data_IF_191230372654
#
_entry.id   IF_191230372654
#
_cell.length_a   1.000
_cell.length_b   1.000
_cell.length_c   1.000
_cell.angle_alpha   90.00
_cell.angle_beta   90.00
_cell.angle_gamma   90.00
#
_symmetry.space_group_name_H-M   'P 1'
#
loop_
_entity.id
_entity.type
_entity.pdbx_description
1 polymer ?
#
# COMPACT_ATOMS: atom_id res chain seq x y z
N UNK A 1 17.89 9.34 17.67
CA UNK A 1 18.27 8.02 18.10
C UNK A 1 17.14 7.38 16.62
N UNK A 2 18.34 6.31 16.43
CA UNK A 2 17.21 5.74 15.04
C UNK A 2 16.73 4.09 15.34
N UNK A 3 15.67 3.86 14.83
CA UNK A 3 14.18 2.65 15.46
C UNK A 3 15.07 1.46 14.48
N UNK A 4 15.93 0.42 14.40
CA UNK A 4 16.15 -0.58 13.87
C UNK A 4 15.38 -1.38 13.14
N UNK A 5 14.35 -1.58 14.37
CA UNK A 5 13.43 -2.35 13.99
C UNK A 5 12.09 -2.14 12.82
N UNK A 6 11.64 -0.69 13.19
CA UNK A 6 11.16 -0.16 12.28
C UNK A 6 11.89 0.06 11.19
N UNK A 7 13.22 0.19 10.76
CA UNK A 7 14.30 0.76 9.55
C UNK A 7 14.26 -0.99 9.02
N UNK A 8 14.43 -2.10 9.46
CA UNK A 8 14.25 -3.72 9.09
C UNK A 8 13.21 -3.83 8.30
N UNK A 9 11.68 -3.17 9.15
CA UNK A 9 11.05 -3.68 8.26
C UNK A 9 10.43 -3.05 7.26
N UNK A 10 11.11 -1.90 6.99
CA UNK A 10 10.44 -0.74 5.62
C UNK A 10 11.55 -1.76 4.80
N UNK A 11 13.15 -2.06 5.25
CA UNK A 11 13.71 -2.55 4.50
C UNK A 11 13.14 -4.43 3.87
N UNK A 12 12.85 -4.73 4.14
CA UNK A 12 12.35 -6.29 4.02
C UNK A 12 10.87 -5.82 3.07
N UNK A 13 9.71 -5.16 3.41
CA UNK A 13 8.87 -4.72 2.56
C UNK A 13 9.48 -3.82 1.40
N UNK A 14 10.10 -3.08 1.15
CA UNK A 14 11.17 -2.57 -0.10
C UNK A 14 11.56 -3.40 -0.62
N UNK A 15 12.13 -4.83 -0.64
CA UNK A 15 12.66 -5.74 -0.79
C UNK A 15 12.01 -6.48 -1.78
N UNK A 16 10.81 -6.83 -0.88
CA UNK A 16 9.50 -7.48 -1.32
C UNK A 16 8.34 -7.14 -2.60
N UNK A 17 9.13 -5.38 -2.51
CA UNK A 17 8.34 -4.65 -3.84
C UNK A 17 9.07 -4.87 -4.58
N UNK A 18 10.58 -4.72 -4.73
CA UNK A 18 11.43 -4.54 -5.58
C UNK A 18 11.30 -5.70 -6.64
N UNK A 19 11.61 -7.12 -5.75
CA UNK A 19 11.16 -8.65 -6.36
C UNK A 19 9.98 -8.50 -7.17
N UNK A 20 9.33 -7.98 -6.86
CA UNK A 20 7.60 -7.79 -7.29
C UNK A 20 7.93 -6.66 -8.50
N UNK A 21 8.42 -5.78 -8.52
CA UNK A 21 8.28 -4.95 -9.95
C UNK A 21 9.52 -5.48 -10.67
N UNK A 22 10.40 -6.19 -10.30
CA UNK A 22 11.49 -6.94 -11.34
C UNK A 22 10.88 -7.92 -11.95
N UNK A 23 10.08 -8.97 -11.07
CA UNK A 23 8.95 -9.66 -12.00
C UNK A 23 8.17 -8.91 -12.57
N UNK A 24 7.54 -8.34 -12.80
CA UNK A 24 6.37 -7.49 -13.44
C UNK A 24 7.36 -7.34 -14.06
N UNK A 25 7.87 -6.22 -14.18
CA UNK A 25 9.05 -5.91 -15.89
C UNK A 25 9.12 -6.78 -16.57
N UNK A 26 9.56 -7.68 -16.17
CA UNK A 26 9.83 -8.85 -17.31
C UNK A 26 8.43 -9.36 -17.39
N UNK A 27 7.75 -9.54 -17.23
CA UNK A 27 6.15 -9.98 -17.69
C UNK A 27 5.76 -8.73 -18.24
N UNK A 28 5.82 -7.65 -17.92
CA UNK A 28 5.00 -6.50 -18.69
C UNK A 28 5.45 -6.30 -20.90
N UNK A 29 6.79 -6.79 -20.86
CA UNK A 29 7.18 -7.29 -22.04
C UNK A 29 5.77 -8.06 -22.86
N UNK A 30 5.24 -8.75 -21.99
CA UNK A 30 4.37 -9.94 -22.83
C UNK A 30 2.70 -9.84 -22.94
N UNK A 31 2.50 -8.93 -21.63
CA UNK A 31 1.49 -8.50 -21.43
C UNK A 31 0.55 -6.79 -21.27
N UNK A 32 0.36 -6.01 -22.73
CA UNK A 32 0.08 -4.94 -22.46
C UNK A 32 -1.45 -4.80 -22.22
N UNK A 33 -1.87 -4.76 -20.51
CA UNK A 33 -2.93 -4.24 -20.31
C UNK A 33 -3.17 -2.93 -19.40
N UNK A 34 -4.11 -2.64 -19.18
CA UNK A 34 -3.99 -1.41 -18.53
C UNK A 34 -4.04 -1.42 -16.72
N UNK A 35 -4.59 -2.88 -16.40
CA UNK A 35 -4.57 -3.84 -15.12
C UNK A 35 -2.63 -3.80 -14.65
N UNK A 36 -2.35 -4.38 -15.17
CA UNK A 36 -0.95 -4.53 -15.32
C UNK A 36 -0.16 -3.69 -14.99
N UNK A 37 -0.40 -2.53 -15.75
CA UNK A 37 0.19 -1.16 -15.53
C UNK A 37 -0.05 -0.47 -14.33
N UNK A 38 -1.58 -0.69 -13.77
CA UNK A 38 -1.96 -0.07 -12.12
C UNK A 38 -1.19 -0.85 -11.73
N UNK A 39 -1.06 -2.08 -11.31
CA UNK A 39 -0.38 -3.20 -10.58
C UNK A 39 0.99 -2.74 -11.07
N UNK A 40 1.96 -2.76 -11.73
CA UNK A 40 3.27 -2.43 -12.11
C UNK A 40 3.15 -1.04 -11.03
N UNK A 41 2.65 0.02 -11.13
CA UNK A 41 2.62 1.66 -10.63
C UNK A 41 2.13 1.31 -9.18
N UNK A 42 1.21 0.47 -8.56
CA UNK A 42 0.77 0.54 -7.23
C UNK A 42 2.31 -0.34 -6.42
N UNK A 43 2.60 -1.22 -6.90
CA UNK A 43 4.39 -1.55 -5.87
C UNK A 43 5.68 -0.81 -6.41
N UNK A 44 5.88 0.25 -7.23
CA UNK A 44 6.27 0.86 -7.65
C UNK A 44 6.47 2.19 -6.44
N UNK A 45 5.25 2.47 -6.34
CA UNK A 45 4.43 3.50 -5.54
C UNK A 45 4.81 2.70 -4.05
N UNK A 46 4.51 1.68 -3.90
CA UNK A 46 4.94 1.10 -1.92
C UNK A 46 6.25 0.86 -2.37
N UNK A 47 7.40 0.62 -2.92
CA UNK A 47 8.64 0.82 -3.20
C UNK A 47 8.86 1.61 -2.77
N UNK A 48 8.69 2.95 -3.54
CA UNK A 48 8.98 4.15 -2.78
C UNK A 48 8.48 5.06 -1.80
N UNK A 49 7.48 4.52 -1.31
CA UNK A 49 6.85 4.55 0.43
C UNK A 49 7.80 4.32 1.07
N UNK A 50 8.27 3.25 0.89
CA UNK A 50 9.07 2.39 2.33
C UNK A 50 10.54 2.72 2.26
N UNK A 51 10.94 3.30 0.71
CA UNK A 51 12.37 4.41 0.53
C UNK A 51 12.32 5.49 1.06
N UNK A 52 11.34 6.53 1.25
CA UNK A 52 11.12 7.49 2.03
C UNK A 52 11.11 7.27 3.49
N UNK A 53 10.84 6.39 4.25
CA UNK A 53 10.32 6.00 5.48
C UNK A 53 11.97 5.63 6.12
N UNK A 54 12.74 4.89 5.02
CA UNK A 54 13.78 4.24 5.25
C UNK A 54 15.07 5.45 5.46
N UNK A 55 15.04 5.96 4.10
CA UNK A 55 16.21 7.25 3.68
C UNK A 55 16.87 7.93 5.23
N UNK A 56 15.49 8.75 5.97
CA UNK A 56 15.51 9.53 7.30
C UNK A 56 16.12 8.62 8.31
N UNK A 57 15.87 7.61 8.04
CA UNK A 57 16.64 6.47 9.51
C UNK A 57 17.97 6.08 8.94
N UNK A 58 18.61 6.03 7.80
CA UNK A 58 19.78 5.63 7.28
C UNK A 58 20.52 6.72 7.33
N UNK A 59 19.95 8.28 7.35
CA UNK A 59 20.92 9.05 6.58
C UNK A 59 21.34 10.15 8.20
N UNK A 60 20.11 10.02 8.72
CA UNK A 60 20.10 10.98 10.01
C UNK A 60 20.53 10.16 11.34
N UNK A 61 21.12 11.05 12.37
CA UNK A 61 21.33 9.96 13.73
C UNK A 61 20.12 10.22 14.84
N UNK A 62 19.23 11.35 14.16
CA UNK A 62 18.42 11.74 15.19
C UNK A 62 17.42 12.31 14.41
N UNK A 63 15.86 12.12 15.05
CA UNK A 63 14.33 12.02 13.98
C UNK A 63 14.42 13.99 14.20
N UNK A 64 14.27 14.67 13.24
CA UNK A 64 13.86 16.23 13.32
C UNK A 64 12.54 16.44 12.38
N UNK A 65 12.66 17.81 11.49
CA UNK A 65 11.73 18.13 11.12
C UNK A 65 11.84 17.76 9.53
N UNK A 66 12.93 17.44 9.17
CA UNK A 66 13.21 16.30 7.42
C UNK A 66 13.22 15.26 7.67
N UNK A 67 13.13 14.71 9.00
CA UNK A 67 12.24 13.17 8.84
C UNK A 67 10.68 13.30 8.53
N UNK A 68 10.05 14.31 9.03
CA UNK A 68 8.47 14.75 8.96
C UNK A 68 8.70 14.64 7.74
N UNK A 69 9.14 15.79 6.89
CA UNK A 69 9.04 15.74 5.55
C UNK A 69 9.43 14.96 4.27
N UNK A 70 10.01 13.59 4.90
CA UNK A 70 10.28 12.21 4.27
C UNK A 70 9.01 11.54 4.37
N UNK A 71 8.32 11.61 5.45
CA UNK A 71 7.16 10.87 5.89
C UNK A 71 6.19 11.54 5.65
N UNK A 72 5.98 12.76 4.97
CA UNK A 72 4.80 13.46 4.14
C UNK A 72 5.23 12.99 2.81
N UNK A 73 6.42 12.91 2.28
CA UNK A 73 6.18 12.34 0.86
C UNK A 73 6.10 10.75 0.25
N UNK A 74 6.32 9.71 1.52
CA UNK A 74 6.00 8.75 1.96
C UNK A 74 4.23 8.20 1.58
N UNK A 75 3.47 9.31 2.35
CA UNK A 75 2.22 9.45 2.55
C UNK A 75 1.46 9.24 1.12
N UNK A 76 2.43 10.83 0.57
CA UNK A 76 2.31 10.99 -1.18
C UNK A 76 2.47 9.49 -1.89
N UNK A 77 2.92 8.77 -2.09
CA UNK A 77 3.11 7.42 -2.65
C UNK A 77 2.83 6.59 -1.75
N UNK A 78 2.33 6.67 -0.38
CA UNK A 78 1.33 5.59 -0.23
C UNK A 78 -0.43 5.92 -0.58
N UNK A 79 -0.24 7.15 -0.96
CA UNK A 79 -1.48 7.52 -1.44
C UNK A 79 -2.02 7.36 -2.87
N UNK A 80 -0.86 7.38 -3.74
CA UNK A 80 -1.16 7.20 -5.04
C UNK A 80 -1.05 5.71 -5.37
N UNK A 81 -0.53 5.07 -4.58
CA UNK A 81 -0.66 3.78 -4.36
C UNK A 81 -1.62 3.23 -4.42
N UNK A 82 -2.55 3.60 -2.55
CA UNK A 82 -4.17 2.96 -3.30
C UNK A 82 -4.97 3.78 -3.92
N UNK A 83 -4.36 4.98 -4.75
CA UNK A 83 -5.11 5.10 -5.87
C UNK A 83 -5.16 4.30 -7.00
N UNK A 84 -3.98 3.85 -7.53
CA UNK A 84 -3.69 2.70 -8.46
C UNK A 84 -5.04 1.53 -8.98
N UNK A 85 -4.91 0.96 -7.00
CA UNK A 85 -6.00 0.02 -6.33
C UNK A 85 -7.59 0.56 -6.75
N UNK A 86 -8.03 1.70 -6.43
CA UNK A 86 -9.17 1.79 -6.81
C UNK A 86 -9.28 2.37 -8.01
N UNK A 87 -8.33 2.86 -8.99
CA UNK A 87 -8.18 3.46 -10.62
C UNK A 87 -8.30 1.40 -11.20
N UNK A 88 -7.71 0.75 -10.47
CA UNK A 88 -8.18 -0.65 -11.23
C UNK A 88 -9.12 -1.42 -10.92
N UNK A 89 -10.12 -0.74 -9.43
CA UNK A 89 -11.37 -1.27 -9.15
C UNK A 89 -12.40 -0.70 -9.57
N UNK A 90 -12.32 0.36 -10.49
CA UNK A 90 -13.37 1.48 -10.94
C UNK A 90 -13.59 0.90 -12.38
N UNK A 91 -11.96 0.06 -13.16
CA UNK A 91 -11.81 -0.04 -14.30
C UNK A 91 -12.86 -1.70 -14.84
N UNK A 92 -12.59 -2.28 -13.45
CA UNK A 92 -13.80 -3.52 -13.38
C UNK A 92 -15.02 -3.37 -13.44
N UNK A 93 -15.73 -2.20 -12.32
CA UNK A 93 -16.96 -1.55 -12.28
C UNK A 93 -18.00 -1.27 -12.56
N UNK A 94 -16.87 0.22 -13.17
CA UNK A 94 -18.02 1.45 -13.51
C UNK A 94 -17.71 1.00 -15.37
N UNK A 95 -18.95 0.74 -15.85
CA UNK A 95 -19.42 0.99 -17.42
C UNK A 95 -18.71 2.82 -17.76
N UNK A 96 -19.03 3.36 -16.94
CA UNK A 96 -19.21 4.78 -17.35
C UNK A 96 -18.01 5.56 -17.02
N UNK A 97 -17.17 6.58 -18.43
CA UNK A 97 -15.70 7.12 -18.26
C UNK A 97 -16.00 8.06 -17.63
N UNK A 98 -17.17 8.76 -17.30
CA UNK A 98 -17.61 9.99 -16.64
C UNK A 98 -17.10 9.92 -15.15
N UNK A 99 -18.01 8.43 -14.79
CA UNK A 99 -18.15 8.36 -13.31
C UNK A 99 -16.60 7.94 -13.28
N UNK A 100 -16.25 7.08 -13.76
CA UNK A 100 -14.89 6.58 -13.35
C UNK A 100 -13.55 7.45 -13.06
N UNK A 101 -13.56 9.18 -14.06
CA UNK A 101 -13.08 10.11 -13.67
C UNK A 101 -13.09 10.66 -12.69
N UNK A 102 -14.49 10.94 -11.98
CA UNK A 102 -15.12 11.86 -11.02
C UNK A 102 -14.83 11.10 -9.93
N UNK A 103 -15.59 9.96 -9.81
CA UNK A 103 -14.61 9.16 -8.43
C UNK A 103 -12.92 9.35 -8.08
N UNK A 104 -12.74 9.00 -8.85
CA UNK A 104 -10.92 8.62 -9.23
C UNK A 104 -10.54 10.24 -8.98
N UNK A 105 -10.89 11.51 -9.34
CA UNK A 105 -10.48 12.56 -8.98
C UNK A 105 -10.97 12.99 -7.92
N UNK A 106 -12.15 13.13 -7.35
CA UNK A 106 -12.32 12.97 -6.02
C UNK A 106 -11.54 12.17 -4.75
N UNK A 107 -11.35 11.27 -5.21
CA UNK A 107 -10.31 10.84 -4.44
C UNK A 107 -8.50 11.06 -4.31
N UNK A 108 -8.00 11.72 -5.28
CA UNK A 108 -7.35 11.86 -5.44
C UNK A 108 -7.24 13.70 -4.59
N UNK A 109 -8.37 14.17 -4.52
CA UNK A 109 -8.23 15.51 -4.22
C UNK A 109 -8.26 15.31 -2.65
N UNK A 110 -9.05 14.60 -2.58
CA UNK A 110 -9.45 13.56 -1.07
C UNK A 110 -7.96 13.71 0.13
N UNK A 111 -7.16 12.74 -1.05
CA UNK A 111 -5.55 12.74 -0.46
C UNK A 111 -4.44 13.80 -0.36
N UNK A 112 -4.77 14.85 -1.49
CA UNK A 112 -4.13 15.63 -1.46
C UNK A 112 -4.95 16.44 -0.03
N UNK A 113 -5.70 16.71 0.04
CA UNK A 113 -5.92 17.50 1.61
C UNK A 113 -5.52 16.94 1.98
N UNK A 114 -5.62 15.43 2.56
CA UNK A 114 -4.93 14.75 3.79
C UNK A 114 -3.30 15.11 4.06
N UNK A 115 -3.02 15.20 2.72
CA UNK A 115 -1.35 15.10 2.95
C UNK A 115 -0.75 16.63 3.20
N UNK A 116 -1.85 17.64 2.54
CA UNK A 116 -1.72 18.88 2.96
C UNK A 116 -1.92 19.23 4.23
N UNK A 117 -2.33 18.73 5.04
CA UNK A 117 -2.97 18.71 5.98
C UNK A 117 -1.82 18.42 7.42
N UNK A 118 -0.57 17.15 6.69
CA UNK A 118 0.27 16.71 7.56
C UNK A 118 1.54 17.43 6.78
N UNK A 119 1.60 18.01 5.83
CA UNK A 119 2.68 19.55 5.65
C UNK A 119 2.08 20.67 6.25
N UNK A 120 1.00 21.00 6.73
CA UNK A 120 0.91 22.61 7.73
C UNK A 120 0.70 22.19 8.99
N UNK A 121 0.60 20.91 9.57
CA UNK A 121 1.10 20.09 11.08
C UNK A 121 1.34 18.81 10.80
N UNK A 122 2.96 18.78 10.29
CA UNK A 122 3.93 18.26 10.93
C UNK A 122 3.77 17.00 11.96
N UNK A 123 3.63 15.98 11.49
CA UNK A 123 3.74 14.88 12.89
C UNK A 123 5.96 14.15 12.95
N UNK A 124 6.30 14.87 14.05
CA UNK A 124 7.38 14.74 14.22
C UNK A 124 7.45 12.38 14.42
N UNK A 125 7.70 11.61 13.88
CA UNK A 125 7.51 10.18 14.65
C UNK A 125 8.50 10.53 15.39
N UNK A 126 7.41 9.69 16.59
CA UNK A 126 8.20 9.37 18.25
C UNK A 126 8.57 7.80 17.77
N UNK A 127 9.00 7.29 18.65
CA UNK A 127 9.45 6.15 19.03
C UNK A 127 9.49 5.61 20.87
N UNK A 128 9.64 4.57 21.39
CA UNK A 128 9.62 4.60 22.31
C UNK A 128 10.47 4.81 23.22
N UNK A 129 10.56 4.51 24.44
CA UNK A 129 11.34 5.48 25.85
C UNK A 129 12.88 4.62 26.00
N UNK A 130 12.95 3.41 25.36
CA UNK A 130 14.36 2.78 25.28
C UNK A 130 14.46 2.56 23.98
N UNK A 131 14.33 3.78 23.25
CA UNK A 131 14.49 4.18 21.45
C UNK A 131 15.16 3.45 20.57
N UNK A 132 14.60 1.89 20.59
CA UNK A 132 15.30 0.65 20.06
C UNK A 132 14.09 0.06 19.41
N UNK A 133 12.79 0.62 19.55
CA UNK A 133 11.82 -0.54 19.16
C UNK A 133 10.81 -0.36 17.72
N UNK A 134 10.42 0.78 18.01
CA UNK A 134 9.34 1.41 16.77
C UNK A 134 9.04 2.57 16.76
N UNK A 135 8.99 3.44 15.68
CA UNK A 135 8.21 4.76 15.13
C UNK A 135 6.66 4.35 15.38
N UNK A 136 6.23 5.32 15.93
CA UNK A 136 4.47 5.87 15.80
C UNK A 136 4.68 6.91 15.17
N UNK A 137 2.69 7.58 15.03
CA UNK A 137 2.59 9.17 14.86
C UNK A 137 1.67 8.85 15.70
N UNK A 138 1.12 10.30 16.64
CA UNK A 138 0.05 10.31 17.40
C UNK A 138 -1.19 10.23 16.62
N UNK A 139 -2.19 9.64 16.88
CA UNK A 139 -3.75 9.62 16.90
C UNK A 139 -3.91 10.84 16.24
N UNK A 140 -3.76 11.28 15.53
CA UNK A 140 -4.49 12.90 14.83
C UNK A 140 -5.93 12.10 13.56
N UNK A 141 -6.76 13.28 14.03
CA UNK A 141 -8.20 13.31 13.30
C UNK A 141 -7.33 12.88 12.10
N UNK A 142 -6.25 13.87 11.40
CA UNK A 142 -6.17 13.49 9.92
C UNK A 142 -5.17 12.33 9.53
N UNK A 143 -4.98 11.81 10.30
CA UNK A 143 -4.13 10.04 10.39
C UNK A 143 -5.66 9.36 10.04
N UNK A 144 -6.37 9.53 10.85
CA UNK A 144 -7.75 9.21 10.65
C UNK A 144 -9.00 9.18 9.08
N UNK A 145 -8.61 10.35 9.18
CA UNK A 145 -9.09 10.74 7.96
C UNK A 145 -8.39 10.28 6.28
N UNK A 146 -7.36 10.14 6.61
CA UNK A 146 -6.37 9.45 5.52
C UNK A 146 -6.12 8.16 5.61
N UNK A 147 -6.62 7.40 6.67
CA UNK A 147 -7.04 5.65 6.36
C UNK A 147 -8.53 5.62 5.74
N UNK A 148 -9.20 6.28 5.53
CA UNK A 148 -10.83 6.05 5.05
C UNK A 148 -10.17 5.92 3.78
N UNK A 149 -9.62 6.60 3.21
CA UNK A 149 -9.07 6.53 1.41
C UNK A 149 -8.34 5.10 1.53
N UNK A 150 -7.78 4.66 2.57
CA UNK A 150 -7.13 3.34 2.26
C UNK A 150 -8.01 2.38 2.06
N UNK A 151 -9.28 2.48 3.11
CA UNK A 151 -10.33 1.84 3.38
C UNK A 151 -11.16 1.67 1.80
N UNK A 152 -11.46 2.88 1.49
CA UNK A 152 -12.13 2.78 0.09
C UNK A 152 -11.76 1.96 -1.22
N UNK A 153 -10.40 2.11 -1.61
CA UNK A 153 -9.26 2.10 -2.14
C UNK A 153 -9.37 0.07 -1.49
N UNK A 154 -8.65 -0.25 -0.74
CA UNK A 154 -8.89 -1.64 -0.58
C UNK A 154 -9.87 -2.65 -0.50
N UNK A 155 -11.00 -1.76 -0.36
CA UNK A 155 -12.39 -2.85 -0.11
C UNK A 155 -13.28 -2.87 -1.45
N UNK A 156 -12.72 -1.46 -2.37
CA UNK A 156 -13.66 -1.58 -3.54
C UNK A 156 -12.78 -2.48 -4.42
N UNK A 157 -11.17 -2.28 -4.06
CA UNK A 157 -10.55 -3.46 -5.01
C UNK A 157 -11.00 -5.05 -4.48
N UNK A 158 -11.22 -5.26 -3.53
CA UNK A 158 -11.10 -6.71 -2.78
C UNK A 158 -12.91 -7.01 -3.09
N UNK A 159 -13.60 -6.13 -3.31
CA UNK A 159 -15.10 -6.44 -4.36
C UNK A 159 -15.48 -6.50 -5.59
N UNK A 160 -14.43 -6.18 -6.30
CA UNK A 160 -14.17 -6.04 -8.03
C UNK A 160 -13.85 -7.59 -7.85
N UNK A 161 -13.00 -8.30 -7.30
CA UNK A 161 -12.63 -9.86 -7.27
C UNK A 161 -14.10 -10.87 -7.20
N UNK A 162 -14.69 -10.38 -5.91
CA UNK A 162 -15.65 -11.31 -5.34
C UNK A 162 -16.88 -10.94 -5.88
N UNK A 163 -17.06 -10.33 -7.09
CA UNK A 163 -17.89 -10.09 -7.85
C UNK A 163 -17.98 -10.89 -9.00
N UNK A 164 -16.93 -11.80 -9.20
CA UNK A 164 -16.75 -12.23 -10.68
C UNK A 164 -16.36 -14.07 -10.39
N UNK A 165 -15.94 -14.13 -8.99
CA UNK A 165 -14.84 -15.15 -7.94
C UNK A 165 -15.66 -16.53 -8.28
N UNK A 166 -16.61 -16.62 -8.35
CA UNK A 166 -18.06 -17.86 -8.38
C UNK A 166 -17.84 -18.42 -9.17
N UNK A 167 -17.95 -18.21 -10.67
CA UNK A 167 -17.71 -18.38 -12.06
C UNK A 167 -16.29 -18.95 -12.43
N UNK A 168 -15.23 -18.66 -11.79
CA UNK A 168 -14.17 -19.18 -12.00
C UNK A 168 -13.67 -20.43 -11.61
N UNK A 169 -12.35 -21.24 -12.53
CA UNK A 169 -11.77 -22.13 -12.45
C UNK A 169 -11.07 -22.38 -10.63
N UNK A 170 -11.11 -23.51 -10.23
CA UNK A 170 -10.52 -23.55 -9.26
C UNK A 170 -8.92 -22.81 -9.09
N UNK A 171 -7.85 -22.90 -9.53
CA UNK A 171 -6.66 -21.85 -9.77
C UNK A 171 -6.86 -20.11 -9.69
N UNK A 172 -7.88 -20.26 -10.24
CA UNK A 172 -8.16 -18.54 -10.88
C UNK A 172 -8.97 -17.97 -9.51
N UNK A 173 -9.52 -19.08 -8.64
CA UNK A 173 -10.49 -18.80 -7.74
C UNK A 173 -9.78 -18.50 -6.67
N UNK A 174 -8.79 -19.45 -6.59
CA UNK A 174 -7.65 -18.70 -5.34
C UNK A 174 -6.77 -17.94 -5.54
N UNK A 175 -6.40 -17.39 -6.60
CA UNK A 175 -5.82 -16.27 -7.26
C UNK A 175 -6.74 -15.33 -6.70
N UNK A 176 -7.69 -15.28 -6.73
CA UNK A 176 -9.30 -14.51 -6.62
C UNK A 176 -9.50 -14.02 -5.23
N UNK A 177 -9.53 -15.17 -4.49
CA UNK A 177 -9.35 -15.14 -3.07
C UNK A 177 -8.14 -14.25 -2.69
N UNK A 178 -6.99 -14.43 -2.48
CA UNK A 178 -5.88 -13.54 -2.43
C UNK A 178 -6.06 -12.16 -2.76
N UNK A 179 -6.16 -12.01 -3.59
CA UNK A 179 -6.43 -10.36 -4.14
C UNK A 179 -7.21 -9.95 -3.22
N UNK A 180 -8.95 -10.38 -2.90
CA UNK A 180 -9.75 -10.18 -1.84
C UNK A 180 -9.26 -9.96 -0.24
N UNK A 181 -8.84 -10.75 0.33
CA UNK A 181 -7.56 -11.05 1.33
C UNK A 181 -7.04 -10.22 1.31
N UNK A 182 -6.01 -9.74 0.73
CA UNK A 182 -5.36 -8.57 0.50
C UNK A 182 -5.58 -7.07 0.23
N UNK A 183 -6.15 -7.17 -0.29
CA UNK A 183 -6.91 -5.48 -0.17
C UNK A 183 -7.82 -5.61 0.34
N UNK A 184 -8.31 -6.70 0.90
CA UNK A 184 -9.47 -6.61 2.81
C UNK A 184 -8.15 -6.03 4.22
N UNK A 185 -7.31 -6.71 3.92
CA UNK A 185 -5.98 -6.63 5.13
C UNK A 185 -5.14 -5.24 5.05
N UNK A 186 -4.93 -5.14 3.93
CA UNK A 186 -3.70 -3.84 4.08
C UNK A 186 -4.49 -2.44 4.46
N UNK A 187 -5.89 -2.30 4.38
CA UNK A 187 -6.18 -1.52 4.96
C UNK A 187 -6.33 -1.28 6.58
N UNK A 188 -6.13 -2.35 7.39
CA UNK A 188 -6.11 -2.44 8.51
C UNK A 188 -4.07 -2.42 9.16
N UNK A 189 -3.60 -2.26 8.20
CA UNK A 189 -2.52 -1.92 8.29
C UNK A 189 -2.00 -0.79 8.24
N UNK A 190 -2.35 0.16 7.51
CA UNK A 190 -2.40 1.60 7.48
C UNK A 190 -3.46 1.87 8.62
N UNK A 191 -4.95 1.49 9.13
CA UNK A 191 -5.52 1.99 10.41
C UNK A 191 -4.52 1.63 11.84
N UNK A 192 -4.15 0.56 11.69
CA UNK A 192 -3.01 0.58 13.15
C UNK A 192 -2.30 1.28 13.13
N UNK A 193 -0.93 1.44 11.94
CA UNK A 193 0.35 2.20 11.90
C UNK A 193 -0.44 4.05 12.36
N UNK A 194 -1.52 4.44 11.49
CA UNK A 194 -1.89 5.86 11.49
C UNK A 194 -2.96 5.86 12.97
N UNK A 195 -3.45 5.23 13.39
CA UNK A 195 -4.40 4.63 14.12
C UNK A 195 -3.42 4.56 16.00
N UNK A 196 -2.07 4.61 15.72
CA UNK A 196 -1.69 3.69 16.46
C UNK A 196 -1.88 4.35 18.05
N UNK A 197 -1.95 3.70 19.52
CA UNK A 197 -2.14 4.28 20.53
C UNK A 197 -0.75 3.54 21.72
N UNK A 198 -0.42 2.64 21.34
CA UNK A 198 0.47 1.75 21.83
C UNK A 198 1.41 1.26 20.93
N UNK A 199 2.50 0.05 21.43
CA UNK A 199 3.48 -0.47 20.47
C UNK A 199 2.55 -1.63 19.92
N UNK A 200 1.89 -2.09 20.83
CA UNK A 200 1.23 -3.39 19.67
C UNK A 200 0.26 -2.89 18.17
N UNK A 201 -0.26 -2.16 18.45
CA UNK A 201 -0.95 -1.47 17.68
C UNK A 201 0.02 -1.65 15.76
N UNK A 202 1.49 -0.68 16.34
CA UNK A 202 2.47 -0.77 15.13
C UNK A 202 2.82 -2.23 14.93
N UNK A 203 3.02 -3.16 15.58
CA UNK A 203 3.28 -4.80 15.25
C UNK A 203 1.89 -5.44 14.30
N UNK A 204 0.79 -4.90 14.64
CA UNK A 204 -0.50 -5.31 13.71
C UNK A 204 0.20 -4.61 12.70
N UNK A 205 0.07 -3.26 12.34
CA UNK A 205 0.44 -2.86 11.12
C UNK A 205 1.18 -3.44 10.37
N UNK A 206 2.39 -3.83 11.27
CA UNK A 206 3.72 -4.41 10.19
C UNK A 206 2.97 -6.09 9.49
N UNK A 207 2.37 -6.77 10.73
CA UNK A 207 1.48 -7.64 10.76
C UNK A 207 0.94 -7.77 9.21
N UNK A 208 -0.08 -7.01 9.06
CA UNK A 208 -1.43 -6.96 7.77
C UNK A 208 0.00 -6.88 6.80
N UNK A 209 0.80 -5.87 7.31
CA UNK A 209 0.80 -5.30 5.99
C UNK A 209 2.40 -6.42 5.28
N UNK A 210 3.10 -7.21 6.22
CA UNK A 210 3.49 -8.37 5.26
C UNK A 210 2.23 -9.36 4.74
N UNK A 211 1.29 -10.08 5.79
CA UNK A 211 0.72 -10.61 5.10
C UNK A 211 -0.66 -10.01 3.97
N UNK A 212 -0.70 -9.00 3.62
CA UNK A 212 -1.22 -8.66 2.85
C UNK A 212 -0.34 -8.67 1.61
N UNK A 213 1.11 -8.49 1.95
CA UNK A 213 2.06 -8.76 0.50
C UNK A 213 2.31 -9.69 -0.22
N UNK A 214 2.95 -10.61 1.28
CA UNK A 214 2.44 -12.44 1.05
C UNK A 214 1.22 -12.67 -0.16
N UNK A 215 0.09 -12.61 0.67
CA UNK A 215 -1.29 -12.54 -0.65
C UNK A 215 -1.34 -11.92 -2.07
N UNK A 216 -0.70 -10.83 -2.02
CA UNK A 216 -0.37 -10.79 -3.25
C UNK A 216 0.77 -11.17 -3.94
N UNK A 217 1.24 -11.62 -3.71
CA UNK A 217 2.80 -12.02 -3.91
C UNK A 217 2.14 -13.57 -4.26
N UNK A 218 1.64 -13.99 -3.52
CA UNK A 218 1.05 -15.46 -3.57
C UNK A 218 -0.12 -15.30 -4.90
N UNK A 219 -1.30 -14.22 -5.29
CA UNK A 219 -2.28 -14.21 -6.08
C UNK A 219 -1.81 -14.11 -7.58
N UNK A 220 0.01 -13.19 -7.32
CA UNK A 220 0.90 -13.17 -9.12
C UNK A 220 1.88 -14.10 -9.55
N UNK A 221 2.35 -15.07 -8.68
CA UNK A 221 2.99 -16.37 -8.75
C UNK A 221 2.27 -17.17 -9.93
N UNK A 222 0.79 -17.09 -9.43
CA UNK A 222 -0.40 -18.13 -10.29
C UNK A 222 -0.65 -17.63 -11.28
N UNK A 223 -0.08 -16.59 -12.03
CA UNK A 223 0.12 -15.98 -13.10
C UNK A 223 0.93 -16.93 -14.44
N UNK A 224 1.82 -17.01 -13.63
CA UNK A 224 3.21 -17.60 -14.15
C UNK A 224 2.33 -19.45 -14.80
N UNK A 225 2.23 -19.93 -13.90
CA UNK A 225 1.34 -21.53 -14.35
C UNK A 225 0.83 -21.74 -15.43
N UNK A 226 -0.27 -20.78 -15.80
CA UNK A 226 -0.98 -20.44 -16.38
C UNK A 226 -0.64 -20.64 -17.88
N UNK A 227 0.76 -19.65 -18.26
CA UNK A 227 1.27 -19.19 -19.66
C UNK A 227 2.12 -20.31 -20.16
N UNK A 228 2.51 -21.07 -18.95
CA UNK A 228 3.94 -21.88 -19.87
C UNK A 228 3.52 -23.51 -19.84
N UNK A 229 2.02 -24.14 -19.21
CA UNK A 229 1.38 -25.13 -19.91
C UNK A 229 0.25 -25.12 -21.22
N UNK A 230 0.40 -23.44 -21.76
CA UNK A 230 -0.48 -23.04 -23.13
C UNK A 230 0.31 -23.00 -24.14
N UNK A 231 2.06 -23.36 -23.90
CA UNK A 231 3.06 -23.32 -25.31
C UNK A 231 3.60 -24.89 -25.22
#
# INVERSE_FOLDING_TARGET
MIYPYTAFLHLAMTILSLASLVYLFYRKRSLNSAAVGNYFNWFLLFFLYNIFLILPLALFGELNFISGIFYNFALLFLGLGAWQALATALDFMAANSLLKKTVSALYLAGIAAAIGLHFAFPEIPRGTLDGNWVLWYSNQSISLFYTLFMFIAGWLFALTFLKGINAMPALLKFRGYCFVFAGFVLPFAAFYYFGAKNVMHIYFAFSFSILGLLLFAAGNILVGLFKESAS
#
